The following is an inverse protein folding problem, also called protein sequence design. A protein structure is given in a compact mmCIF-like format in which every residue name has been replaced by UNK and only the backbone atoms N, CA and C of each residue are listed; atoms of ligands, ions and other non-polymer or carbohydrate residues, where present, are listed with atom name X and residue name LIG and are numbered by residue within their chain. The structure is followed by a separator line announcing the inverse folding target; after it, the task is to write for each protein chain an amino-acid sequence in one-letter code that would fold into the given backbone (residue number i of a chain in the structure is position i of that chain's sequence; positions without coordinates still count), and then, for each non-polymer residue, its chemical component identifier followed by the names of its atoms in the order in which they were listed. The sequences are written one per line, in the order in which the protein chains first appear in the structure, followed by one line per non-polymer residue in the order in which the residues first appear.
data_IF_174494284196
#
_entry.id   IF_174494284196
#
_cell.length_a   1.000
_cell.length_b   1.000
_cell.length_c   1.000
_cell.angle_alpha   90.00
_cell.angle_beta   90.00
_cell.angle_gamma   90.00
#
_symmetry.space_group_name_H-M   'P 1'
#
loop_
_entity.id
_entity.type
_entity.pdbx_description
1 polymer ?
2 non-polymer ?
3 non-polymer ?
4 water ?
#
# COMPACT_ATOMS: atom_id res chain seq x y z
N UNK A 6 5.49 7.83 -20.97
CA UNK A 6 4.68 8.77 -20.14
C UNK A 6 3.58 8.05 -19.35
N UNK A 7 3.44 8.45 -18.09
CA UNK A 7 2.53 7.77 -17.18
C UNK A 7 1.06 7.99 -17.49
N UNK A 8 0.23 7.11 -16.91
CA UNK A 8 -1.23 7.21 -17.01
C UNK A 8 -1.79 8.53 -16.49
N UNK A 9 -1.08 9.18 -15.56
CA UNK A 9 -1.52 10.47 -15.05
C UNK A 9 -1.71 11.44 -16.22
N UNK A 10 -0.85 11.31 -17.23
CA UNK A 10 -0.83 12.20 -18.40
C UNK A 10 -1.71 11.70 -19.53
N UNK A 11 -1.61 10.40 -19.84
CA UNK A 11 -2.29 9.83 -21.00
C UNK A 11 -3.74 9.45 -20.66
N UNK A 12 -4.01 9.24 -19.38
CA UNK A 12 -5.30 8.67 -18.90
C UNK A 12 -5.59 7.28 -19.48
N UNK A 13 -4.55 6.61 -19.97
CA UNK A 13 -4.66 5.22 -20.44
C UNK A 13 -3.81 4.35 -19.53
N UNK A 14 -4.39 3.25 -19.03
CA UNK A 14 -3.69 2.38 -18.09
C UNK A 14 -3.27 1.10 -18.79
N UNK A 15 -2.01 0.72 -18.62
CA UNK A 15 -1.49 -0.51 -19.23
C UNK A 15 -2.16 -1.75 -18.63
N UNK A 16 -2.70 -2.58 -19.50
CA UNK A 16 -3.18 -3.90 -19.12
C UNK A 16 -2.06 -4.89 -19.44
N UNK A 17 -1.19 -5.08 -18.46
CA UNK A 17 -0.01 -5.90 -18.67
C UNK A 17 -0.37 -7.38 -18.87
N UNK A 18 -1.40 -7.88 -18.19
CA UNK A 18 -1.87 -9.24 -18.47
C UNK A 18 -2.17 -9.40 -19.97
N UNK A 19 -2.92 -8.45 -20.52
CA UNK A 19 -3.32 -8.52 -21.95
C UNK A 19 -2.11 -8.45 -22.86
N UNK A 20 -1.18 -7.54 -22.54
CA UNK A 20 0.05 -7.39 -23.32
C UNK A 20 0.89 -8.66 -23.31
N UNK A 21 0.78 -9.42 -22.22
CA UNK A 21 1.53 -10.67 -22.07
C UNK A 21 0.74 -11.91 -22.54
N UNK A 22 -0.39 -11.67 -23.22
CA UNK A 22 -1.12 -12.75 -23.92
C UNK A 22 -2.36 -13.35 -23.27
N UNK A 23 -2.74 -12.85 -22.09
CA UNK A 23 -3.97 -13.31 -21.45
C UNK A 23 -5.17 -12.66 -22.13
N UNK A 24 -6.27 -13.40 -22.25
CA UNK A 24 -7.44 -12.86 -22.93
C UNK A 24 -8.21 -11.87 -22.07
N UNK A 25 -8.80 -10.87 -22.72
CA UNK A 25 -9.60 -9.86 -22.02
C UNK A 25 -10.69 -10.52 -21.17
N UNK A 26 -11.35 -11.55 -21.69
CA UNK A 26 -12.43 -12.19 -20.93
C UNK A 26 -11.87 -12.85 -19.68
N UNK A 27 -10.73 -13.55 -19.81
CA UNK A 27 -10.16 -14.26 -18.66
C UNK A 27 -9.62 -13.30 -17.60
N UNK A 28 -9.09 -12.16 -18.05
CA UNK A 28 -8.63 -11.13 -17.12
C UNK A 28 -9.82 -10.53 -16.35
N UNK A 29 -10.88 -10.18 -17.08
CA UNK A 29 -12.09 -9.65 -16.46
C UNK A 29 -12.60 -10.61 -15.37
N UNK A 30 -12.67 -11.88 -15.73
CA UNK A 30 -13.14 -12.90 -14.85
C UNK A 30 -12.26 -13.04 -13.60
N UNK A 31 -10.94 -13.00 -13.83
CA UNK A 31 -9.98 -13.19 -12.74
C UNK A 31 -10.01 -12.02 -11.77
N UNK A 32 -10.12 -10.80 -12.28
CA UNK A 32 -10.23 -9.63 -11.40
C UNK A 32 -11.50 -9.71 -10.53
N UNK A 33 -12.65 -10.00 -11.15
CA UNK A 33 -13.90 -10.13 -10.39
C UNK A 33 -13.83 -11.25 -9.38
N UNK A 34 -13.23 -12.37 -9.78
CA UNK A 34 -13.14 -13.54 -8.92
C UNK A 34 -12.28 -13.24 -7.70
N UNK A 35 -11.19 -12.51 -7.92
CA UNK A 35 -10.29 -12.14 -6.82
C UNK A 35 -11.05 -11.27 -5.82
N UNK A 36 -11.74 -10.25 -6.33
CA UNK A 36 -12.60 -9.42 -5.49
C UNK A 36 -13.61 -10.24 -4.68
N UNK A 37 -14.31 -11.16 -5.35
CA UNK A 37 -15.32 -11.97 -4.69
C UNK A 37 -14.73 -12.89 -3.62
N UNK A 38 -13.54 -13.42 -3.87
CA UNK A 38 -12.88 -14.30 -2.90
C UNK A 38 -12.48 -13.54 -1.64
N UNK A 39 -12.22 -12.23 -1.80
CA UNK A 39 -11.84 -11.39 -0.64
C UNK A 39 -13.02 -10.73 0.08
N UNK A 40 -14.02 -10.32 -0.69
CA UNK A 40 -15.10 -9.49 -0.17
C UNK A 40 -16.47 -10.16 -0.16
N UNK A 41 -16.57 -11.32 -0.81
CA UNK A 41 -17.84 -12.05 -0.86
C UNK A 41 -17.95 -13.13 0.20
N UNK A 42 -18.97 -13.98 0.10
CA UNK A 42 -19.10 -15.08 1.06
C UNK A 42 -18.30 -16.29 0.59
N UNK A 43 -16.98 -16.16 0.76
CA UNK A 43 -16.03 -17.22 0.53
C UNK A 43 -15.17 -17.29 1.80
N UNK A 44 -15.69 -17.98 2.85
CA UNK A 44 -15.07 -17.99 4.18
C UNK A 44 -13.60 -18.38 4.23
N UNK A 45 -13.17 -19.23 3.31
CA UNK A 45 -11.79 -19.72 3.32
C UNK A 45 -10.79 -18.65 2.89
N UNK A 46 -11.22 -17.73 2.04
CA UNK A 46 -10.31 -16.72 1.45
C UNK A 46 -10.62 -15.28 1.88
N UNK A 47 -11.84 -15.09 2.39
CA UNK A 47 -12.39 -13.77 2.71
C UNK A 47 -11.53 -12.99 3.72
N UNK A 48 -11.47 -11.67 3.55
CA UNK A 48 -10.80 -10.80 4.53
C UNK A 48 -11.72 -9.66 4.99
N UNK A 49 -12.82 -9.46 4.29
CA UNK A 49 -13.79 -8.40 4.58
C UNK A 49 -15.03 -8.96 5.26
N UNK A 50 -15.41 -8.36 6.38
CA UNK A 50 -16.57 -8.79 7.15
C UNK A 50 -17.52 -7.63 7.37
N UNK A 51 -18.79 -7.87 7.07
CA UNK A 51 -19.82 -6.84 7.22
C UNK A 51 -20.42 -6.91 8.61
N UNK A 52 -20.72 -5.73 9.19
CA UNK A 52 -21.36 -5.63 10.51
C UNK A 52 -22.61 -4.75 10.41
N UNK A 53 -23.77 -5.32 10.74
CA UNK A 53 -25.03 -4.59 10.63
C UNK A 53 -25.28 -4.03 9.24
N UNK A 54 -25.94 -2.87 9.18
CA UNK A 54 -26.30 -2.26 7.90
C UNK A 54 -25.30 -1.21 7.42
N UNK A 55 -24.41 -0.77 8.29
CA UNK A 55 -23.57 0.40 7.98
C UNK A 55 -22.10 0.29 8.39
N UNK A 56 -21.68 -0.90 8.81
CA UNK A 56 -20.27 -1.11 9.22
C UNK A 56 -19.64 -2.28 8.51
N UNK A 57 -18.31 -2.29 8.46
CA UNK A 57 -17.57 -3.42 7.92
C UNK A 57 -16.10 -3.22 8.20
N UNK A 58 -15.34 -4.31 8.19
CA UNK A 58 -13.92 -4.22 8.43
C UNK A 58 -13.14 -5.28 7.69
N UNK A 59 -11.83 -5.05 7.54
CA UNK A 59 -10.93 -6.11 7.09
C UNK A 59 -10.19 -6.68 8.28
N UNK A 60 -10.17 -8.00 8.37
CA UNK A 60 -9.54 -8.70 9.49
C UNK A 60 -8.12 -9.10 9.15
N UNK A 61 -7.17 -8.66 9.96
CA UNK A 61 -5.81 -9.19 9.91
C UNK A 61 -5.91 -10.59 10.51
N UNK A 62 -6.05 -11.57 9.65
CA UNK A 62 -6.27 -12.95 10.06
C UNK A 62 -5.09 -13.48 10.91
N UNK A 63 -3.86 -13.06 10.60
CA UNK A 63 -2.67 -13.55 11.28
C UNK A 63 -2.51 -13.09 12.73
N UNK A 64 -3.21 -12.00 13.06
CA UNK A 64 -3.14 -11.41 14.41
C UNK A 64 -4.51 -11.21 15.08
N UNK A 65 -5.57 -11.60 14.37
CA UNK A 65 -6.96 -11.50 14.84
C UNK A 65 -7.34 -10.10 15.32
N UNK A 66 -6.88 -9.10 14.58
CA UNK A 66 -7.19 -7.71 14.87
C UNK A 66 -7.56 -6.98 13.59
N UNK A 67 -7.95 -5.72 13.73
CA UNK A 67 -8.32 -4.87 12.62
C UNK A 67 -7.29 -3.74 12.58
N UNK A 68 -6.60 -3.59 11.45
CA UNK A 68 -5.49 -2.62 11.38
C UNK A 68 -5.80 -1.49 10.41
N UNK A 69 -5.25 -0.30 10.69
CA UNK A 69 -5.45 0.78 9.73
C UNK A 69 -4.84 0.48 8.36
N UNK A 70 -3.77 -0.30 8.32
CA UNK A 70 -3.23 -0.81 7.03
C UNK A 70 -4.35 -1.48 6.23
N UNK A 71 -5.04 -2.44 6.87
CA UNK A 71 -6.15 -3.18 6.22
C UNK A 71 -7.37 -2.34 5.87
N UNK A 72 -7.77 -1.48 6.79
CA UNK A 72 -8.96 -0.66 6.57
C UNK A 72 -8.70 0.32 5.42
N UNK A 73 -7.52 0.95 5.42
CA UNK A 73 -7.17 1.89 4.35
C UNK A 73 -7.01 1.14 3.01
N UNK A 74 -6.42 -0.06 3.04
CA UNK A 74 -6.37 -0.91 1.83
C UNK A 74 -7.77 -1.18 1.32
N UNK A 75 -8.66 -1.58 2.24
CA UNK A 75 -10.04 -1.97 1.87
C UNK A 75 -10.79 -0.80 1.23
N UNK A 76 -10.60 0.39 1.77
CA UNK A 76 -11.17 1.61 1.17
C UNK A 76 -10.60 1.85 -0.23
N UNK A 77 -9.28 1.71 -0.40
CA UNK A 77 -8.69 1.87 -1.71
C UNK A 77 -9.25 0.83 -2.70
N UNK A 78 -9.40 -0.41 -2.24
CA UNK A 78 -9.92 -1.48 -3.11
C UNK A 78 -11.36 -1.15 -3.51
N UNK A 79 -12.14 -0.73 -2.53
CA UNK A 79 -13.57 -0.44 -2.74
C UNK A 79 -13.74 0.70 -3.74
N UNK A 80 -12.96 1.78 -3.61
CA UNK A 80 -13.14 2.89 -4.56
C UNK A 80 -12.70 2.49 -5.96
N UNK A 81 -11.64 1.68 -6.06
CA UNK A 81 -11.18 1.22 -7.38
C UNK A 81 -12.25 0.36 -8.06
N UNK A 82 -12.97 -0.40 -7.24
CA UNK A 82 -14.01 -1.31 -7.73
C UNK A 82 -15.39 -0.65 -7.83
N UNK A 83 -15.45 0.66 -7.58
CA UNK A 83 -16.71 1.43 -7.60
C UNK A 83 -17.76 0.82 -6.65
N UNK A 84 -17.35 0.53 -5.42
CA UNK A 84 -18.24 0.00 -4.39
C UNK A 84 -18.31 0.93 -3.19
N UNK A 85 -19.10 1.98 -3.37
CA UNK A 85 -19.31 2.99 -2.32
C UNK A 85 -19.92 2.39 -1.05
N UNK A 86 -20.79 1.39 -1.20
CA UNK A 86 -21.41 0.71 -0.06
C UNK A 86 -20.35 0.13 0.87
N UNK A 87 -19.38 -0.56 0.28
CA UNK A 87 -18.29 -1.20 1.04
C UNK A 87 -17.35 -0.11 1.57
N UNK A 88 -17.01 0.85 0.71
CA UNK A 88 -16.16 1.97 1.14
C UNK A 88 -16.71 2.63 2.40
N UNK A 89 -18.00 2.99 2.37
CA UNK A 89 -18.61 3.70 3.49
C UNK A 89 -18.71 2.85 4.76
N UNK A 90 -18.99 1.55 4.59
CA UNK A 90 -18.98 0.64 5.73
C UNK A 90 -17.63 0.64 6.44
N UNK A 91 -16.55 0.53 5.66
CA UNK A 91 -15.21 0.47 6.24
C UNK A 91 -14.81 1.82 6.86
N UNK A 92 -15.09 2.90 6.14
CA UNK A 92 -14.73 4.24 6.62
C UNK A 92 -15.53 4.61 7.88
N UNK A 93 -16.80 4.20 7.91
CA UNK A 93 -17.61 4.39 9.11
C UNK A 93 -17.04 3.67 10.33
N UNK A 94 -16.63 2.40 10.16
CA UNK A 94 -16.03 1.62 11.25
C UNK A 94 -14.73 2.28 11.70
N UNK A 95 -13.96 2.77 10.72
CA UNK A 95 -12.68 3.41 10.99
C UNK A 95 -12.87 4.67 11.84
N UNK A 96 -13.79 5.54 11.42
CA UNK A 96 -14.03 6.76 12.17
C UNK A 96 -14.63 6.46 13.55
N UNK A 97 -15.53 5.48 13.64
CA UNK A 97 -16.19 5.14 14.91
C UNK A 97 -15.23 4.58 15.95
N UNK A 98 -14.35 3.67 15.51
CA UNK A 98 -13.55 2.86 16.41
C UNK A 98 -12.06 3.19 16.45
N UNK A 99 -11.52 3.76 15.36
CA UNK A 99 -10.08 3.93 15.24
C UNK A 99 -9.64 5.39 15.41
N UNK A 100 -10.46 6.33 14.95
CA UNK A 100 -10.06 7.74 15.03
C UNK A 100 -9.89 8.17 16.48
N UNK A 101 -8.79 8.85 16.77
CA UNK A 101 -8.46 9.23 18.14
C UNK A 101 -8.77 10.69 18.43
N UNK A 102 -9.56 10.95 19.47
CA UNK A 102 -9.83 12.32 19.88
C UNK A 102 -9.01 12.74 21.10
N UNK A 103 -8.35 11.76 21.73
CA UNK A 103 -7.62 11.99 22.98
C UNK A 103 -6.19 11.50 22.89
N UNK A 104 -5.34 12.05 23.74
CA UNK A 104 -3.95 11.63 23.78
C UNK A 104 -3.04 12.31 22.77
N UNK A 105 -1.76 11.92 22.81
CA UNK A 105 -0.73 12.60 22.02
C UNK A 105 -0.94 12.38 20.52
N UNK A 106 -1.67 11.32 20.17
CA UNK A 106 -1.97 11.04 18.76
C UNK A 106 -3.38 11.39 18.31
N UNK A 107 -4.04 12.27 19.05
CA UNK A 107 -5.34 12.79 18.65
C UNK A 107 -5.22 13.32 17.22
N UNK A 108 -6.18 12.96 16.38
CA UNK A 108 -6.19 13.36 14.97
C UNK A 108 -5.66 12.28 14.05
N UNK A 109 -5.04 11.25 14.64
CA UNK A 109 -4.62 10.06 13.91
C UNK A 109 -5.53 8.87 14.24
N UNK A 110 -5.26 7.74 13.59
CA UNK A 110 -6.07 6.53 13.72
C UNK A 110 -5.31 5.43 14.45
N UNK A 111 -5.92 4.89 15.51
CA UNK A 111 -5.30 3.81 16.28
C UNK A 111 -4.97 2.64 15.34
N UNK A 112 -3.73 2.15 15.38
CA UNK A 112 -3.27 1.26 14.31
C UNK A 112 -3.89 -0.13 14.35
N UNK A 113 -4.32 -0.55 15.55
CA UNK A 113 -4.84 -1.90 15.79
C UNK A 113 -6.01 -1.85 16.76
N UNK A 114 -7.13 -2.43 16.34
CA UNK A 114 -8.31 -2.58 17.19
C UNK A 114 -8.71 -4.05 17.19
N UNK A 115 -9.46 -4.44 18.22
CA UNK A 115 -10.13 -5.72 18.21
C UNK A 115 -11.34 -5.65 17.28
N UNK A 116 -11.81 -6.81 16.77
CA UNK A 116 -13.01 -6.81 15.93
C UNK A 116 -14.24 -6.12 16.55
N UNK A 117 -14.34 -6.12 17.88
CA UNK A 117 -15.43 -5.41 18.57
C UNK A 117 -15.25 -3.87 18.60
N UNK A 118 -14.10 -3.39 18.11
CA UNK A 118 -13.87 -1.95 18.04
C UNK A 118 -12.91 -1.39 19.08
N UNK A 119 -12.63 -2.16 20.12
CA UNK A 119 -11.73 -1.73 21.20
C UNK A 119 -10.33 -1.46 20.67
N UNK A 120 -9.74 -0.32 21.03
CA UNK A 120 -8.38 0.00 20.59
C UNK A 120 -7.35 -0.82 21.35
N UNK A 121 -6.42 -1.44 20.62
CA UNK A 121 -5.30 -2.18 21.23
C UNK A 121 -4.11 -1.28 21.56
N UNK A 122 -4.12 -0.09 20.99
CA UNK A 122 -3.02 0.86 21.05
C UNK A 122 -3.58 2.25 20.72
N UNK A 123 -2.97 3.29 21.27
CA UNK A 123 -3.27 4.65 20.81
C UNK A 123 -2.16 5.20 19.89
N UNK A 124 -1.33 4.32 19.35
CA UNK A 124 -0.33 4.73 18.35
C UNK A 124 -0.90 4.46 16.96
N UNK A 125 -0.58 5.34 15.99
CA UNK A 125 -0.98 5.16 14.60
C UNK A 125 0.11 4.52 13.73
N UNK A 126 -0.24 4.16 12.50
CA UNK A 126 0.70 3.61 11.53
C UNK A 126 0.57 4.46 10.26
N UNK A 127 1.56 5.31 9.97
CA UNK A 127 1.51 6.26 8.85
C UNK A 127 1.10 5.70 7.50
N UNK A 128 1.40 4.43 7.22
CA UNK A 128 1.01 3.87 5.91
C UNK A 128 -0.52 3.75 5.80
N UNK A 129 -1.20 3.61 6.95
CA UNK A 129 -2.67 3.69 6.96
C UNK A 129 -3.12 5.08 6.56
N UNK A 130 -2.62 6.09 7.27
CA UNK A 130 -3.05 7.46 7.02
C UNK A 130 -2.93 7.84 5.55
N UNK A 131 -1.80 7.51 4.93
CA UNK A 131 -1.61 7.95 3.55
C UNK A 131 -2.58 7.25 2.60
N UNK A 132 -2.88 5.98 2.85
CA UNK A 132 -3.89 5.27 2.05
C UNK A 132 -5.31 5.81 2.32
N UNK A 133 -5.65 6.09 3.59
CA UNK A 133 -6.94 6.73 3.87
C UNK A 133 -7.08 8.00 3.04
N UNK A 134 -6.05 8.86 3.06
CA UNK A 134 -6.15 10.15 2.39
C UNK A 134 -6.39 10.01 0.90
N UNK A 135 -5.60 9.17 0.23
CA UNK A 135 -5.79 9.04 -1.21
C UNK A 135 -7.11 8.36 -1.54
N UNK A 136 -7.49 7.32 -0.78
CA UNK A 136 -8.77 6.64 -1.00
C UNK A 136 -9.92 7.63 -0.87
N UNK A 137 -9.83 8.52 0.11
CA UNK A 137 -10.85 9.54 0.34
C UNK A 137 -10.91 10.55 -0.82
N UNK A 138 -9.75 11.01 -1.31
CA UNK A 138 -9.77 11.88 -2.49
C UNK A 138 -10.42 11.18 -3.68
N UNK A 139 -10.04 9.93 -3.92
CA UNK A 139 -10.64 9.16 -5.01
C UNK A 139 -12.15 9.00 -4.81
N UNK A 140 -12.59 8.74 -3.58
CA UNK A 140 -14.02 8.64 -3.26
C UNK A 140 -14.73 9.93 -3.63
N UNK A 141 -14.17 11.05 -3.20
CA UNK A 141 -14.76 12.37 -3.48
C UNK A 141 -14.92 12.55 -4.98
N UNK A 142 -13.89 12.15 -5.72
CA UNK A 142 -13.85 12.37 -7.16
C UNK A 142 -14.77 11.43 -7.93
N UNK A 143 -14.92 10.19 -7.45
CA UNK A 143 -15.82 9.25 -8.12
C UNK A 143 -17.28 9.53 -7.81
N UNK A 144 -17.57 9.85 -6.55
CA UNK A 144 -18.94 9.82 -6.05
C UNK A 144 -19.47 11.16 -5.58
N UNK A 145 -18.58 12.13 -5.39
CA UNK A 145 -18.95 13.38 -4.76
C UNK A 145 -18.94 13.27 -3.25
N UNK A 146 -18.62 14.39 -2.59
CA UNK A 146 -18.66 14.44 -1.14
C UNK A 146 -20.08 14.25 -0.64
N UNK A 147 -20.22 13.42 0.39
CA UNK A 147 -21.48 13.21 1.08
C UNK A 147 -21.85 14.42 1.93
N UNK A 148 -23.14 14.53 2.24
CA UNK A 148 -23.67 15.70 2.94
C UNK A 148 -23.46 15.66 4.45
N UNK A 149 -23.23 14.47 5.00
CA UNK A 149 -23.03 14.30 6.43
C UNK A 149 -21.63 13.77 6.73
N UNK A 150 -21.01 14.32 7.76
CA UNK A 150 -19.76 13.77 8.29
C UNK A 150 -19.98 12.35 8.80
N UNK A 151 -18.97 11.46 8.61
CA UNK A 151 -17.64 11.71 8.04
C UNK A 151 -17.53 11.47 6.52
N UNK A 152 -18.67 11.54 5.83
CA UNK A 152 -18.68 11.21 4.40
C UNK A 152 -18.37 12.38 3.48
N UNK A 153 -17.96 13.50 4.09
CA UNK A 153 -17.42 14.65 3.35
C UNK A 153 -15.97 14.36 2.97
N UNK A 154 -15.83 13.45 2.00
CA UNK A 154 -14.55 12.76 1.77
C UNK A 154 -13.35 13.69 1.58
N UNK A 155 -13.49 14.66 0.67
CA UNK A 155 -12.34 15.51 0.33
C UNK A 155 -11.90 16.34 1.53
N UNK A 156 -12.87 16.81 2.33
CA UNK A 156 -12.53 17.59 3.53
C UNK A 156 -11.79 16.72 4.55
N UNK A 157 -12.24 15.47 4.70
CA UNK A 157 -11.61 14.52 5.62
C UNK A 157 -10.16 14.27 5.20
N UNK A 158 -9.94 14.11 3.89
CA UNK A 158 -8.59 13.87 3.34
C UNK A 158 -7.68 15.05 3.61
N UNK A 159 -8.15 16.26 3.27
CA UNK A 159 -7.34 17.46 3.49
C UNK A 159 -7.04 17.68 4.98
N UNK A 160 -8.03 17.45 5.83
CA UNK A 160 -7.88 17.58 7.29
C UNK A 160 -6.80 16.61 7.79
N UNK A 161 -6.90 15.36 7.32
CA UNK A 161 -5.97 14.33 7.78
C UNK A 161 -4.55 14.66 7.37
N UNK A 162 -4.36 15.06 6.10
CA UNK A 162 -3.03 15.40 5.62
C UNK A 162 -2.50 16.65 6.30
N UNK A 163 -3.40 17.56 6.70
CA UNK A 163 -2.97 18.72 7.48
C UNK A 163 -2.28 18.25 8.77
N UNK A 164 -2.93 17.32 9.47
CA UNK A 164 -2.39 16.82 10.73
C UNK A 164 -1.05 16.13 10.49
N UNK A 165 -0.98 15.33 9.42
CA UNK A 165 0.25 14.58 9.10
C UNK A 165 1.44 15.50 8.94
N UNK A 166 1.22 16.70 8.43
CA UNK A 166 2.32 17.63 8.16
C UNK A 166 2.58 18.57 9.34
N UNK A 167 1.49 19.04 9.96
CA UNK A 167 1.55 20.16 10.91
C UNK A 167 1.42 19.81 12.38
N UNK A 168 1.16 18.54 12.70
CA UNK A 168 0.95 18.15 14.10
C UNK A 168 2.16 18.49 14.95
N UNK A 169 1.91 19.06 16.13
CA UNK A 169 2.97 19.48 17.03
C UNK A 169 3.19 20.99 17.03
N UNK A 170 2.69 21.67 16.01
CA UNK A 170 2.80 23.12 15.93
C UNK A 170 1.93 23.79 17.01
N UNK A 171 0.71 23.30 17.20
CA UNK A 171 -0.19 23.84 18.24
C UNK A 171 -0.38 23.01 19.51
N UNK A 172 0.32 21.87 19.62
CA UNK A 172 0.16 20.97 20.77
C UNK A 172 1.34 20.03 21.02
N UNK A 173 1.13 18.96 21.81
CA UNK A 173 2.22 18.03 22.14
C UNK A 173 2.47 16.94 21.09
N UNK A 174 1.67 16.93 20.02
CA UNK A 174 1.77 15.91 18.98
C UNK A 174 2.98 15.99 18.07
N UNK A 175 3.07 15.05 17.14
CA UNK A 175 4.17 15.03 16.20
C UNK A 175 3.69 14.70 14.80
N UNK A 176 4.40 15.24 13.80
CA UNK A 176 3.98 14.98 12.42
C UNK A 176 4.39 13.57 11.97
N UNK A 177 3.79 13.11 10.89
CA UNK A 177 4.14 11.81 10.32
C UNK A 177 5.21 11.86 9.25
N UNK A 178 5.56 13.09 8.84
CA UNK A 178 6.70 13.37 7.95
C UNK A 178 7.72 14.22 8.71
N UNK A 179 9.00 13.91 8.51
CA UNK A 179 10.04 14.80 9.02
C UNK A 179 10.04 16.05 8.15
N UNK A 180 9.90 17.21 8.77
CA UNK A 180 9.72 18.44 7.99
C UNK A 180 10.98 18.92 7.28
N UNK A 181 12.14 18.51 7.79
CA UNK A 181 13.41 18.90 7.21
C UNK A 181 13.76 18.06 5.99
N UNK A 182 13.61 16.73 6.12
CA UNK A 182 14.00 15.85 5.05
C UNK A 182 12.84 15.37 4.15
N UNK A 183 11.62 15.72 4.54
CA UNK A 183 10.40 15.43 3.76
C UNK A 183 10.09 13.94 3.59
N UNK A 184 10.63 13.14 4.50
CA UNK A 184 10.44 11.68 4.48
C UNK A 184 9.39 11.23 5.47
N UNK A 185 8.53 10.32 5.01
CA UNK A 185 7.55 9.71 5.91
C UNK A 185 8.29 8.94 7.02
N UNK A 186 7.76 9.01 8.24
CA UNK A 186 8.35 8.30 9.39
C UNK A 186 7.71 6.94 9.59
N UNK A 187 8.41 6.04 10.30
CA UNK A 187 7.82 4.75 10.65
C UNK A 187 6.63 4.96 11.60
N UNK A 188 6.84 5.79 12.63
CA UNK A 188 5.76 6.27 13.51
C UNK A 188 6.07 7.73 13.90
N UNK A 189 5.06 8.50 14.35
CA UNK A 189 5.31 9.93 14.56
C UNK A 189 6.41 10.28 15.56
N UNK A 190 6.66 9.40 16.54
CA UNK A 190 7.63 9.74 17.60
C UNK A 190 9.04 9.23 17.37
N UNK A 191 9.29 8.62 16.20
CA UNK A 191 10.64 8.20 15.86
C UNK A 191 11.25 9.02 14.71
N UNK A 192 12.55 8.88 14.51
CA UNK A 192 13.25 9.50 13.40
C UNK A 192 13.97 8.42 12.56
N UNK A 193 13.20 7.44 12.09
CA UNK A 193 13.64 6.53 11.05
C UNK A 193 12.40 6.18 10.28
N UNK A 194 12.58 5.37 9.23
CA UNK A 194 11.48 5.16 8.26
C UNK A 194 11.27 3.69 7.94
N UNK A 195 10.44 3.45 6.95
CA UNK A 195 10.12 2.10 6.50
C UNK A 195 9.97 2.25 4.99
N UNK A 196 10.94 1.75 4.20
CA UNK A 196 10.92 1.96 2.73
C UNK A 196 9.56 1.69 2.06
N UNK A 197 8.86 0.64 2.53
CA UNK A 197 7.56 0.26 1.96
C UNK A 197 6.45 1.30 2.14
N UNK A 198 6.67 2.26 3.05
CA UNK A 198 5.69 3.32 3.30
C UNK A 198 5.80 4.43 2.28
N UNK A 199 6.89 4.41 1.51
CA UNK A 199 7.18 5.54 0.60
C UNK A 199 6.37 5.46 -0.68
N UNK A 200 5.45 6.41 -0.85
CA UNK A 200 4.52 6.41 -1.99
C UNK A 200 4.59 7.72 -2.76
N UNK A 201 5.69 7.94 -3.50
CA UNK A 201 5.87 9.23 -4.20
C UNK A 201 4.71 9.53 -5.14
N UNK A 202 4.14 8.48 -5.74
CA UNK A 202 3.00 8.62 -6.62
C UNK A 202 1.75 9.12 -5.88
N UNK A 203 1.56 8.74 -4.62
CA UNK A 203 0.49 9.32 -3.81
C UNK A 203 0.79 10.80 -3.52
N UNK A 204 2.04 11.09 -3.18
CA UNK A 204 2.43 12.47 -2.81
C UNK A 204 2.29 13.45 -3.96
N UNK A 205 2.58 13.00 -5.19
CA UNK A 205 2.32 13.82 -6.40
C UNK A 205 0.87 14.25 -6.43
N UNK A 206 -0.02 13.31 -6.13
CA UNK A 206 -1.46 13.63 -6.12
C UNK A 206 -1.84 14.54 -4.95
N UNK A 207 -1.22 14.32 -3.79
CA UNK A 207 -1.44 15.21 -2.66
C UNK A 207 -1.01 16.63 -3.04
N UNK A 208 0.01 16.76 -3.89
CA UNK A 208 0.52 18.09 -4.26
C UNK A 208 -0.48 18.85 -5.14
N UNK A 209 -1.50 18.14 -5.63
CA UNK A 209 -2.59 18.76 -6.40
C UNK A 209 -3.83 19.00 -5.54
N UNK A 210 -4.03 18.16 -4.53
CA UNK A 210 -5.32 18.08 -3.86
C UNK A 210 -5.34 18.41 -2.37
N UNK A 211 -4.18 18.39 -1.71
CA UNK A 211 -4.11 18.75 -0.28
C UNK A 211 -4.39 20.24 -0.10
N UNK A 212 -4.43 20.70 1.15
CA UNK A 212 -4.51 22.15 1.38
C UNK A 212 -3.41 22.85 0.60
N UNK A 213 -3.73 24.00 -0.02
CA UNK A 213 -2.77 24.67 -0.90
C UNK A 213 -1.45 24.97 -0.18
N UNK A 214 -1.54 25.33 1.09
CA UNK A 214 -0.35 25.70 1.87
C UNK A 214 0.65 24.55 1.99
N UNK A 215 0.19 23.32 1.70
CA UNK A 215 1.07 22.14 1.77
C UNK A 215 1.42 21.53 0.40
N UNK A 216 0.93 22.12 -0.69
CA UNK A 216 1.17 21.52 -2.01
C UNK A 216 2.64 21.47 -2.46
N UNK A 217 3.41 22.52 -2.14
CA UNK A 217 4.84 22.49 -2.44
C UNK A 217 5.52 21.40 -1.60
N UNK A 218 5.19 21.34 -0.31
CA UNK A 218 5.71 20.29 0.57
C UNK A 218 5.48 18.91 -0.03
N UNK A 219 4.27 18.66 -0.53
CA UNK A 219 3.98 17.32 -1.05
C UNK A 219 4.78 16.96 -2.31
N UNK A 220 5.03 17.97 -3.15
CA UNK A 220 5.93 17.79 -4.29
C UNK A 220 7.34 17.44 -3.80
N UNK A 221 7.79 18.13 -2.76
CA UNK A 221 9.11 17.86 -2.17
C UNK A 221 9.21 16.48 -1.56
N UNK A 222 8.11 16.04 -0.94
CA UNK A 222 8.08 14.69 -0.33
C UNK A 222 8.14 13.63 -1.41
N UNK A 223 7.44 13.85 -2.52
CA UNK A 223 7.50 12.92 -3.65
C UNK A 223 8.95 12.76 -4.13
N UNK A 224 9.64 13.88 -4.31
CA UNK A 224 11.04 13.83 -4.76
C UNK A 224 11.94 13.18 -3.70
N UNK A 225 11.74 13.57 -2.43
CA UNK A 225 12.53 13.00 -1.35
C UNK A 225 12.38 11.48 -1.29
N UNK A 226 11.14 11.01 -1.46
CA UNK A 226 10.87 9.56 -1.40
C UNK A 226 11.52 8.79 -2.57
N UNK A 227 11.49 9.37 -3.76
CA UNK A 227 12.13 8.73 -4.92
C UNK A 227 13.63 8.61 -4.69
N UNK A 228 14.24 9.65 -4.12
CA UNK A 228 15.67 9.61 -3.83
C UNK A 228 15.97 8.60 -2.72
N UNK A 229 15.09 8.53 -1.74
CA UNK A 229 15.29 7.65 -0.60
C UNK A 229 15.26 6.16 -1.00
N UNK A 230 14.33 5.78 -1.87
CA UNK A 230 14.30 4.39 -2.35
C UNK A 230 15.60 3.97 -3.03
N UNK A 231 16.26 4.91 -3.73
CA UNK A 231 17.54 4.61 -4.39
C UNK A 231 18.60 4.18 -3.38
N UNK A 232 18.63 4.82 -2.22
CA UNK A 232 19.64 4.48 -1.19
C UNK A 232 19.20 3.33 -0.28
N UNK A 233 17.89 3.08 -0.21
CA UNK A 233 17.41 2.01 0.66
C UNK A 233 17.48 0.61 0.04
N UNK A 234 17.38 0.54 -1.28
CA UNK A 234 17.42 -0.76 -1.98
C UNK A 234 18.85 -1.22 -2.17
N UNK A 235 19.11 -2.48 -1.82
CA UNK A 235 20.45 -3.04 -2.00
C UNK A 235 20.88 -2.93 -3.47
N UNK A 236 22.09 -2.43 -3.74
CA UNK A 236 22.50 -2.15 -5.12
C UNK A 236 22.65 -3.38 -6.03
N UNK A 237 22.88 -4.56 -5.47
CA UNK A 237 22.99 -5.80 -6.27
C UNK A 237 21.67 -6.59 -6.36
N UNK A 238 21.01 -6.78 -5.21
CA UNK A 238 19.81 -7.65 -5.16
C UNK A 238 18.50 -6.88 -5.34
N UNK A 239 18.55 -5.56 -5.15
CA UNK A 239 17.37 -4.70 -5.19
C UNK A 239 16.51 -4.79 -3.93
N UNK A 240 16.92 -5.61 -2.96
CA UNK A 240 16.10 -5.86 -1.76
C UNK A 240 16.16 -4.70 -0.78
N UNK A 241 15.01 -4.28 -0.27
CA UNK A 241 14.92 -3.20 0.73
C UNK A 241 14.62 -3.78 2.11
N UNK A 242 15.19 -3.18 3.18
CA UNK A 242 14.89 -3.65 4.53
C UNK A 242 13.49 -3.20 4.94
N UNK A 243 12.94 -3.84 5.96
CA UNK A 243 11.62 -3.45 6.47
C UNK A 243 11.65 -2.04 7.10
N UNK A 244 12.61 -1.80 8.01
CA UNK A 244 12.85 -0.46 8.56
C UNK A 244 14.25 0.00 8.14
N UNK A 245 14.39 1.30 7.95
CA UNK A 245 15.68 1.89 7.59
C UNK A 245 15.81 3.24 8.23
N UNK A 246 17.04 3.60 8.56
CA UNK A 246 17.33 4.95 9.00
C UNK A 246 17.15 5.93 7.86
N UNK A 247 17.14 7.22 8.18
CA UNK A 247 17.04 8.22 7.12
C UNK A 247 18.22 8.15 6.16
N UNK A 248 19.36 7.65 6.65
CA UNK A 248 20.54 7.47 5.80
C UNK A 248 20.44 6.29 4.83
N UNK A 249 19.30 5.58 4.88
CA UNK A 249 19.00 4.50 3.94
C UNK A 249 19.40 3.12 4.41
N UNK A 250 20.27 3.04 5.41
CA UNK A 250 20.74 1.74 5.91
C UNK A 250 19.72 1.06 6.83
N UNK A 251 19.75 -0.28 6.91
CA UNK A 251 18.73 -0.98 7.70
C UNK A 251 18.75 -0.67 9.21
N UNK A 252 17.56 -0.56 9.79
CA UNK A 252 17.40 -0.51 11.23
C UNK A 252 17.01 -1.90 11.72
N UNK A 253 17.98 -2.62 12.27
CA UNK A 253 17.73 -3.99 12.71
C UNK A 253 17.64 -4.11 14.24
N UNK A 254 17.41 -2.99 14.91
CA UNK A 254 17.35 -3.00 16.39
C UNK A 254 16.37 -4.02 16.97
N UNK A 255 15.26 -4.25 16.26
CA UNK A 255 14.23 -5.19 16.70
C UNK A 255 13.92 -6.27 15.63
N UNK A 256 14.88 -6.48 14.72
CA UNK A 256 14.79 -7.54 13.71
C UNK A 256 14.15 -7.15 12.38
N UNK A 257 13.88 -5.85 12.21
CA UNK A 257 13.25 -5.36 10.97
C UNK A 257 14.26 -4.89 9.90
N UNK A 258 15.52 -5.30 10.04
CA UNK A 258 16.56 -4.85 9.13
C UNK A 258 16.74 -5.68 7.86
N UNK A 259 15.81 -6.60 7.61
CA UNK A 259 15.96 -7.57 6.52
C UNK A 259 14.84 -7.52 5.49
N UNK A 260 14.95 -8.36 4.47
CA UNK A 260 13.93 -8.41 3.44
C UNK A 260 12.84 -9.37 3.88
N UNK A 261 11.69 -8.82 4.28
CA UNK A 261 10.61 -9.63 4.81
C UNK A 261 9.29 -8.92 4.53
N UNK A 262 8.24 -9.29 5.25
CA UNK A 262 6.86 -8.88 4.89
C UNK A 262 6.67 -7.42 4.47
N UNK A 263 7.16 -6.48 5.28
CA UNK A 263 6.97 -5.07 4.91
C UNK A 263 7.56 -4.77 3.54
N UNK A 264 8.77 -5.27 3.31
CA UNK A 264 9.59 -4.96 2.14
C UNK A 264 8.95 -5.32 0.82
N UNK A 265 8.07 -6.33 0.84
CA UNK A 265 7.52 -6.84 -0.41
C UNK A 265 6.85 -5.71 -1.19
N UNK A 266 6.27 -4.76 -0.45
CA UNK A 266 5.49 -3.70 -1.08
C UNK A 266 6.32 -2.72 -1.91
N UNK A 267 7.63 -2.67 -1.66
CA UNK A 267 8.50 -1.74 -2.38
C UNK A 267 8.41 -1.98 -3.89
N UNK A 268 8.56 -3.24 -4.30
CA UNK A 268 8.44 -3.56 -5.73
C UNK A 268 7.10 -3.12 -6.32
N UNK A 269 6.02 -3.38 -5.57
CA UNK A 269 4.67 -3.02 -6.02
C UNK A 269 4.55 -1.52 -6.17
N UNK A 270 5.04 -0.78 -5.18
CA UNK A 270 5.00 0.68 -5.19
C UNK A 270 5.75 1.26 -6.38
N UNK A 271 6.93 0.70 -6.65
CA UNK A 271 7.71 1.11 -7.81
C UNK A 271 6.95 0.86 -9.11
N UNK A 272 6.29 -0.29 -9.19
CA UNK A 272 5.44 -0.65 -10.33
C UNK A 272 4.34 0.37 -10.54
N UNK A 273 3.61 0.69 -9.47
CA UNK A 273 2.48 1.60 -9.62
C UNK A 273 2.93 3.03 -9.93
N UNK A 274 4.00 3.49 -9.28
CA UNK A 274 4.56 4.80 -9.58
C UNK A 274 4.97 4.88 -11.06
N UNK A 275 5.58 3.80 -11.58
CA UNK A 275 5.98 3.82 -12.99
C UNK A 275 4.76 3.90 -13.92
N UNK A 276 3.73 3.16 -13.60
CA UNK A 276 2.50 3.21 -14.41
C UNK A 276 1.85 4.58 -14.40
N UNK A 277 1.73 5.16 -13.20
CA UNK A 277 1.03 6.44 -13.06
C UNK A 277 1.85 7.61 -13.56
N UNK A 278 3.14 7.66 -13.20
CA UNK A 278 3.94 8.86 -13.46
C UNK A 278 5.09 8.70 -14.44
N UNK A 279 5.23 7.51 -15.01
CA UNK A 279 6.20 7.26 -16.06
C UNK A 279 7.35 6.39 -15.61
N UNK A 280 7.91 5.64 -16.56
CA UNK A 280 9.04 4.78 -16.29
C UNK A 280 10.31 5.57 -16.00
N UNK A 281 11.28 4.91 -15.39
CA UNK A 281 12.61 5.50 -15.20
C UNK A 281 13.61 4.39 -15.33
N UNK A 282 14.84 4.74 -15.70
CA UNK A 282 15.89 3.72 -15.80
C UNK A 282 16.14 3.08 -14.43
N UNK A 283 16.18 3.90 -13.39
CA UNK A 283 16.36 3.38 -12.04
C UNK A 283 15.31 2.32 -11.68
N UNK A 284 14.04 2.64 -11.91
CA UNK A 284 12.96 1.73 -11.54
C UNK A 284 13.03 0.42 -12.32
N UNK A 285 13.28 0.51 -13.62
CA UNK A 285 13.41 -0.68 -14.45
C UNK A 285 14.56 -1.55 -13.95
N UNK A 286 15.71 -0.93 -13.69
CA UNK A 286 16.86 -1.68 -13.21
C UNK A 286 16.62 -2.30 -11.83
N UNK A 287 15.88 -1.58 -10.98
CA UNK A 287 15.59 -2.06 -9.65
C UNK A 287 14.68 -3.30 -9.67
N UNK A 288 13.61 -3.23 -10.44
CA UNK A 288 12.73 -4.39 -10.63
C UNK A 288 13.50 -5.54 -11.27
N UNK A 289 14.34 -5.25 -12.27
CA UNK A 289 15.16 -6.30 -12.85
C UNK A 289 16.03 -7.01 -11.80
N UNK A 290 16.61 -6.25 -10.86
CA UNK A 290 17.43 -6.82 -9.78
C UNK A 290 16.62 -7.75 -8.87
N UNK A 291 15.45 -7.27 -8.40
CA UNK A 291 14.65 -8.09 -7.51
C UNK A 291 14.21 -9.38 -8.23
N UNK A 292 13.75 -9.22 -9.46
CA UNK A 292 13.27 -10.37 -10.20
C UNK A 292 14.41 -11.34 -10.52
N UNK A 293 15.59 -10.80 -10.85
CA UNK A 293 16.77 -11.65 -11.05
C UNK A 293 17.09 -12.44 -9.79
N UNK A 294 16.97 -11.78 -8.63
CA UNK A 294 17.27 -12.44 -7.37
C UNK A 294 16.33 -13.62 -7.12
N UNK A 295 15.06 -13.47 -7.50
CA UNK A 295 14.09 -14.56 -7.31
C UNK A 295 13.99 -15.57 -8.44
N UNK A 296 14.65 -15.30 -9.56
CA UNK A 296 14.53 -16.11 -10.78
C UNK A 296 14.84 -17.59 -10.57
N UNK A 297 15.83 -17.87 -9.72
CA UNK A 297 16.25 -19.25 -9.48
C UNK A 297 15.76 -19.81 -8.15
N UNK A 298 14.73 -19.18 -7.58
CA UNK A 298 14.22 -19.57 -6.26
C UNK A 298 12.78 -20.06 -6.35
N UNK A 299 12.50 -21.19 -5.70
CA UNK A 299 11.13 -21.74 -5.64
C UNK A 299 10.28 -21.03 -4.57
N UNK A 300 9.03 -20.65 -4.90
CA UNK A 300 8.15 -20.03 -3.89
C UNK A 300 8.07 -20.82 -2.58
N UNK A 301 8.01 -22.14 -2.68
CA UNK A 301 7.98 -23.00 -1.48
C UNK A 301 9.21 -22.82 -0.60
N UNK A 302 10.28 -22.28 -1.18
CA UNK A 302 11.55 -22.15 -0.48
C UNK A 302 11.89 -20.70 -0.15
N UNK A 303 11.02 -19.74 -0.53
CA UNK A 303 11.29 -18.34 -0.20
C UNK A 303 11.53 -18.19 1.29
N UNK A 304 12.56 -17.42 1.62
CA UNK A 304 12.97 -17.17 3.02
C UNK A 304 12.86 -15.70 3.40
N UNK A 305 13.16 -15.42 4.67
CA UNK A 305 13.72 -14.12 5.06
C UNK A 305 15.14 -14.04 4.50
N UNK A 306 15.51 -12.91 3.91
CA UNK A 306 16.90 -12.71 3.44
C UNK A 306 17.46 -11.43 4.03
N UNK A 307 18.75 -11.43 4.37
CA UNK A 307 19.44 -10.15 4.53
C UNK A 307 19.34 -9.42 3.20
N UNK A 308 19.43 -8.08 3.21
CA UNK A 308 19.26 -7.37 1.94
C UNK A 308 20.33 -7.67 0.89
N UNK A 309 21.49 -8.18 1.32
CA UNK A 309 22.54 -8.58 0.38
C UNK A 309 22.26 -9.97 -0.22
N UNK A 310 21.13 -10.56 0.17
CA UNK A 310 20.69 -11.84 -0.40
C UNK A 310 20.95 -13.07 0.48
N UNK A 311 21.71 -12.91 1.55
CA UNK A 311 22.03 -14.05 2.40
C UNK A 311 20.74 -14.64 3.01
N UNK A 312 20.50 -15.95 2.81
CA UNK A 312 19.26 -16.51 3.33
C UNK A 312 19.26 -16.85 4.82
N UNK A 313 18.12 -16.62 5.46
CA UNK A 313 17.84 -17.19 6.79
C UNK A 313 17.16 -18.55 6.64
N UNK A 314 17.15 -19.33 7.73
CA UNK A 314 16.40 -20.58 7.73
C UNK A 314 14.90 -20.32 7.65
N UNK A 315 14.46 -19.23 8.30
CA UNK A 315 13.05 -18.87 8.34
C UNK A 315 12.46 -18.69 6.95
N UNK A 316 11.31 -19.33 6.73
CA UNK A 316 10.57 -19.16 5.50
C UNK A 316 9.79 -17.85 5.51
N UNK A 317 9.57 -17.34 4.32
CA UNK A 317 8.66 -16.21 4.10
C UNK A 317 7.30 -16.56 4.74
N UNK A 318 6.76 -15.62 5.50
CA UNK A 318 5.46 -15.80 6.12
C UNK A 318 4.37 -15.53 5.10
N UNK A 319 4.71 -14.76 4.06
CA UNK A 319 3.73 -14.32 3.06
C UNK A 319 4.26 -14.47 1.64
N UNK A 320 4.52 -15.72 1.24
CA UNK A 320 5.13 -15.97 -0.07
C UNK A 320 4.22 -15.63 -1.26
N UNK A 321 2.90 -15.75 -1.07
CA UNK A 321 1.96 -15.35 -2.12
C UNK A 321 1.97 -13.82 -2.29
N UNK A 322 2.03 -13.07 -1.18
CA UNK A 322 2.24 -11.62 -1.28
C UNK A 322 3.54 -11.25 -1.99
N UNK A 323 4.61 -11.98 -1.70
CA UNK A 323 5.88 -11.74 -2.38
C UNK A 323 5.70 -11.95 -3.89
N UNK A 324 5.09 -13.07 -4.28
CA UNK A 324 4.81 -13.30 -5.71
C UNK A 324 4.00 -12.14 -6.32
N UNK A 325 2.93 -11.73 -5.65
CA UNK A 325 2.08 -10.66 -6.18
C UNK A 325 2.83 -9.34 -6.37
N UNK A 326 3.62 -8.96 -5.36
CA UNK A 326 4.36 -7.71 -5.43
C UNK A 326 5.45 -7.74 -6.51
N UNK A 327 6.15 -8.87 -6.62
CA UNK A 327 7.18 -8.97 -7.67
C UNK A 327 6.56 -8.87 -9.06
N UNK A 328 5.39 -9.47 -9.23
CA UNK A 328 4.67 -9.39 -10.50
C UNK A 328 4.18 -7.97 -10.76
N UNK A 329 3.61 -7.31 -9.75
CA UNK A 329 3.20 -5.92 -9.92
C UNK A 329 4.37 -5.00 -10.27
N UNK A 330 5.56 -5.33 -9.75
CA UNK A 330 6.76 -4.61 -10.11
C UNK A 330 7.04 -4.58 -11.59
N UNK A 331 6.54 -5.59 -12.32
CA UNK A 331 6.75 -5.67 -13.78
C UNK A 331 6.25 -4.44 -14.54
N UNK A 332 5.30 -3.70 -13.94
CA UNK A 332 4.83 -2.48 -14.56
C UNK A 332 5.94 -1.44 -14.72
N UNK A 333 7.01 -1.59 -13.92
CA UNK A 333 8.18 -0.72 -14.03
C UNK A 333 9.29 -1.25 -14.94
N UNK A 334 9.09 -2.44 -15.50
CA UNK A 334 10.09 -3.02 -16.40
C UNK A 334 9.40 -3.99 -17.32
N UNK A 335 8.54 -3.46 -18.18
CA UNK A 335 7.66 -4.31 -18.99
C UNK A 335 8.44 -5.15 -20.02
N UNK A 336 9.65 -4.70 -20.37
CA UNK A 336 10.52 -5.44 -21.29
C UNK A 336 11.65 -6.16 -20.55
N UNK A 337 11.53 -6.22 -19.23
CA UNK A 337 12.53 -6.87 -18.39
C UNK A 337 12.64 -8.36 -18.64
N UNK A 338 13.83 -8.94 -18.42
CA UNK A 338 14.07 -10.35 -18.73
C UNK A 338 13.15 -11.33 -17.98
N UNK A 339 12.66 -10.93 -16.81
CA UNK A 339 11.86 -11.81 -15.95
C UNK A 339 10.42 -11.30 -15.80
N UNK A 340 10.08 -10.21 -16.49
CA UNK A 340 8.76 -9.59 -16.33
C UNK A 340 7.61 -10.53 -16.64
N UNK A 341 7.67 -11.17 -17.82
CA UNK A 341 6.65 -12.16 -18.21
C UNK A 341 6.57 -13.33 -17.24
N UNK A 342 7.74 -13.86 -16.84
CA UNK A 342 7.76 -15.00 -15.92
C UNK A 342 7.07 -14.65 -14.60
N UNK A 343 7.32 -13.43 -14.12
CA UNK A 343 6.70 -13.01 -12.86
C UNK A 343 5.19 -12.88 -12.95
N UNK A 344 4.72 -12.25 -14.03
CA UNK A 344 3.28 -12.14 -14.28
C UNK A 344 2.64 -13.51 -14.42
N UNK A 345 3.29 -14.43 -15.15
CA UNK A 345 2.76 -15.79 -15.30
C UNK A 345 2.73 -16.53 -13.96
N UNK A 346 3.79 -16.38 -13.15
CA UNK A 346 3.84 -17.04 -11.86
C UNK A 346 2.66 -16.58 -11.02
N UNK A 347 2.42 -15.27 -11.02
CA UNK A 347 1.28 -14.70 -10.27
C UNK A 347 -0.05 -15.25 -10.80
N UNK A 348 -0.23 -15.25 -12.12
CA UNK A 348 -1.46 -15.80 -12.70
C UNK A 348 -1.72 -17.22 -12.20
N UNK A 349 -0.64 -17.99 -12.06
CA UNK A 349 -0.74 -19.39 -11.66
C UNK A 349 -0.73 -19.66 -10.15
N UNK A 350 -0.87 -18.58 -9.37
CA UNK A 350 -0.89 -18.66 -7.91
C UNK A 350 -2.30 -18.32 -7.44
N UNK A 351 -2.98 -19.25 -6.74
CA UNK A 351 -4.33 -18.94 -6.24
C UNK A 351 -4.29 -17.96 -5.08
N UNK A 352 -5.39 -17.26 -4.85
CA UNK A 352 -5.56 -16.49 -3.60
C UNK A 352 -5.37 -17.42 -2.40
N UNK A 353 -4.81 -16.86 -1.34
CA UNK A 353 -4.40 -17.67 -0.21
C UNK A 353 -5.55 -17.99 0.73
N UNK A 354 -5.49 -19.19 1.34
CA UNK A 354 -6.41 -19.56 2.40
C UNK A 354 -5.58 -19.65 3.71
N UNK A 355 -6.26 -19.91 4.82
CA UNK A 355 -5.57 -20.10 6.11
C UNK A 355 -5.37 -18.81 6.90
N UNK A 356 -4.77 -18.94 8.07
CA UNK A 356 -4.66 -17.83 9.04
C UNK A 356 -3.75 -16.68 8.64
N UNK A 357 -2.85 -16.91 7.70
CA UNK A 357 -1.89 -15.90 7.31
C UNK A 357 -2.34 -15.23 6.01
N UNK A 358 -3.57 -15.46 5.58
CA UNK A 358 -4.00 -15.03 4.25
C UNK A 358 -4.20 -13.53 4.05
N UNK A 359 -4.51 -12.80 5.11
CA UNK A 359 -4.87 -11.39 4.98
C UNK A 359 -3.82 -10.58 4.19
N UNK A 360 -2.57 -10.64 4.62
CA UNK A 360 -1.55 -9.79 4.02
C UNK A 360 -1.32 -10.20 2.58
N UNK A 361 -1.19 -11.52 2.35
CA UNK A 361 -1.01 -12.01 0.98
C UNK A 361 -2.15 -11.56 0.09
N UNK A 362 -3.37 -11.72 0.58
CA UNK A 362 -4.53 -11.44 -0.28
C UNK A 362 -4.73 -9.95 -0.56
N UNK A 363 -4.36 -9.07 0.38
CA UNK A 363 -4.34 -7.64 0.07
C UNK A 363 -3.37 -7.31 -1.08
N UNK A 364 -2.12 -7.79 -0.96
CA UNK A 364 -1.12 -7.57 -2.01
C UNK A 364 -1.59 -8.19 -3.32
N UNK A 365 -2.25 -9.34 -3.22
CA UNK A 365 -2.78 -10.05 -4.38
C UNK A 365 -3.79 -9.19 -5.14
N UNK A 366 -4.81 -8.67 -4.45
CA UNK A 366 -5.80 -7.85 -5.15
C UNK A 366 -5.22 -6.56 -5.73
N UNK A 367 -4.34 -5.88 -5.00
CA UNK A 367 -3.67 -4.73 -5.59
C UNK A 367 -2.95 -5.08 -6.91
N UNK A 368 -2.24 -6.21 -6.92
CA UNK A 368 -1.50 -6.67 -8.11
C UNK A 368 -2.46 -7.02 -9.25
N UNK A 369 -3.56 -7.66 -8.91
CA UNK A 369 -4.58 -7.99 -9.92
C UNK A 369 -5.15 -6.72 -10.54
N UNK A 370 -5.45 -5.73 -9.71
CA UNK A 370 -5.95 -4.45 -10.23
C UNK A 370 -4.92 -3.76 -11.12
N UNK A 371 -3.69 -3.64 -10.60
CA UNK A 371 -2.66 -2.89 -11.29
C UNK A 371 -2.27 -3.56 -12.61
N UNK A 372 -2.12 -4.88 -12.61
CA UNK A 372 -1.64 -5.58 -13.81
C UNK A 372 -2.71 -5.67 -14.89
N UNK A 373 -3.97 -5.43 -14.51
CA UNK A 373 -5.07 -5.46 -15.47
C UNK A 373 -5.47 -4.06 -15.94
N UNK A 374 -4.73 -3.03 -15.52
CA UNK A 374 -5.05 -1.65 -15.87
C UNK A 374 -6.25 -1.08 -15.11
N UNK A 375 -6.51 -1.62 -13.92
CA UNK A 375 -7.66 -1.20 -13.13
C UNK A 375 -7.33 -0.53 -11.79
N UNK A 376 -6.05 -0.20 -11.58
CA UNK A 376 -5.65 0.59 -10.42
C UNK A 376 -5.41 2.00 -10.93
N UNK A 377 -6.47 2.80 -10.87
CA UNK A 377 -6.48 4.07 -11.58
C UNK A 377 -6.41 5.28 -10.66
N UNK A 378 -6.05 6.41 -11.25
CA UNK A 378 -6.19 7.71 -10.59
C UNK A 378 -7.58 8.24 -10.93
N UNK A 379 -8.30 8.64 -9.90
CA UNK A 379 -9.65 9.18 -10.07
C UNK A 379 -9.57 10.68 -9.85
N UNK A 380 -9.74 11.42 -10.94
CA UNK A 380 -9.59 12.88 -10.98
C UNK A 380 -10.90 13.60 -10.65
N UNK A 381 -10.82 14.86 -10.17
CA UNK A 381 -12.02 15.64 -9.89
C UNK A 381 -12.84 15.92 -11.15
X LIG B 1 -13.03 -18.19 -17.88
X LIG C 1 10.59 -8.62 11.81
X LIG C 1 10.26 -9.07 10.50
X LIG C 1 9.72 -9.32 12.85
X LIG C 1 10.13 -8.95 14.16
X LIG C 1 9.91 -10.82 12.72
X LIG C 1 9.10 -11.29 11.68
X LIG D 1 -19.06 -8.57 -2.75
X LIG D 1 -19.00 -8.21 -4.11
X LIG D 1 -20.51 -8.88 -2.36
X LIG D 1 -21.26 -7.70 -2.50
X LIG D 1 -21.09 -9.95 -3.27
X LIG D 1 -20.42 -11.17 -3.05
X LIG E 1 19.81 8.41 10.83
X LIG E 1 19.77 8.50 9.42
X LIG E 1 18.46 8.71 11.47
X LIG E 1 17.47 7.82 10.97
X LIG E 1 18.57 8.48 12.97
X LIG E 1 17.57 9.20 13.63
#
# INVERSE_FOLDING_TARGET
MEKTTEGAFYTREYRNLFKEFGYSEAEIQERVKDTWEQLFGDNPETKIYYEVGDDLGYLLDTGNLDVRTEGMSYGMMMAVQMDRKDIFDRIWNWTMKNMYMTEGVHAGYFAWSCQPDGTKNSWGPAPDGEEYFALALFFASHRWGDGDEQPFNYSEQARKLLHTCVHNGEGGPGHPMWNRDNKLIKFIPEVEFSDPSYHLPHFYELFSLWANEEDRVFWKEAAEASREYLKIACHPETGLAPEYAYYDGTPNDEKGYGHFFSNSYRVAANIGLDAEWFGGSEWSAEEINKIQAFFADKEPEDYRRYKIDGEPFEEKSLHPVGLIATNAMGSLASVDGPYAKANVDLFWNTPVRTGNRRYYDNCLYLFAMLALSGNFKIWFPEGQEEEHLEHHHHHH
NI NI
GOL C1 O1 C2 O2 C3 O3
GOL C1 O1 C2 O2 C3 O3
GOL C1 O1 C2 O2 C3 O3
#
